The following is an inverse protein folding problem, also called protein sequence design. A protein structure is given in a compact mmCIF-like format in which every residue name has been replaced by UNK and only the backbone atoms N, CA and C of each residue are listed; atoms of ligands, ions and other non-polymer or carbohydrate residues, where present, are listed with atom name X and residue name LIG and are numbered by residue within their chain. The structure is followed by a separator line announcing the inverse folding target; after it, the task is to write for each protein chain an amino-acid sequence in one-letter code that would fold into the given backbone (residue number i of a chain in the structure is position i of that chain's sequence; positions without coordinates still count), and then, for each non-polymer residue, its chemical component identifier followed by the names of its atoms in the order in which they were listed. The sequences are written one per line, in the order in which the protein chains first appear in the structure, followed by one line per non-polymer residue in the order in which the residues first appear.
data_IF_803599588734
#
_entry.id   IF_803599588734
#
_cell.length_a   1.000
_cell.length_b   1.000
_cell.length_c   1.000
_cell.angle_alpha   90.00
_cell.angle_beta   90.00
_cell.angle_gamma   90.00
#
_symmetry.space_group_name_H-M   'P 1'
#
loop_
_entity.id
_entity.type
_entity.pdbx_description
1 polymer ?
#
# COMPACT_ATOMS: atom_id res chain seq x y z
N UNK A 1 2.05 44.39 -17.64
CA UNK A 1 1.79 43.41 -18.97
C UNK A 1 2.05 42.32 -18.83
N UNK A 2 0.92 41.53 -18.61
CA UNK A 2 -0.03 40.84 -18.76
C UNK A 2 -0.13 39.98 -20.19
N UNK A 3 -0.03 38.55 -19.71
CA UNK A 3 -0.31 37.38 -20.77
C UNK A 3 0.14 36.22 -19.46
N UNK A 4 -0.60 35.99 -18.78
CA UNK A 4 -0.73 34.43 -18.67
C UNK A 4 -1.89 33.77 -17.61
N UNK A 5 -2.71 34.73 -17.74
CA UNK A 5 -4.21 34.56 -16.19
C UNK A 5 -5.05 33.90 -17.55
N UNK A 6 -5.07 34.44 -18.92
CA UNK A 6 -6.02 34.58 -19.73
C UNK A 6 -7.08 32.56 -20.28
N UNK A 7 -6.38 31.61 -19.19
CA UNK A 7 -7.34 30.32 -19.64
C UNK A 7 -7.55 29.71 -17.97
N UNK A 8 -7.56 30.67 -16.98
CA UNK A 8 -8.32 30.01 -15.86
C UNK A 8 -9.38 30.51 -15.38
N UNK A 9 -10.07 31.70 -15.93
CA UNK A 9 -11.29 32.53 -15.49
C UNK A 9 -12.54 32.24 -17.02
N UNK A 10 -12.53 31.20 -17.59
CA UNK A 10 -13.48 31.36 -18.62
C UNK A 10 -14.23 30.25 -17.95
N UNK A 11 -15.31 30.61 -17.25
CA UNK A 11 -16.81 30.15 -17.11
C UNK A 11 -17.28 29.25 -18.34
N UNK A 12 -17.72 27.78 -18.62
CA UNK A 12 -18.31 27.05 -19.39
C UNK A 12 -19.98 27.71 -19.56
N UNK A 13 -20.41 27.38 -20.10
CA UNK A 13 -21.97 27.20 -20.89
C UNK A 13 -22.87 27.21 -19.51
N UNK A 14 -22.40 26.53 -18.74
CA UNK A 14 -23.18 26.30 -17.27
C UNK A 14 -22.35 27.15 -16.22
N UNK A 15 -21.71 27.95 -16.49
CA UNK A 15 -20.82 28.72 -15.58
C UNK A 15 -20.08 27.82 -14.21
N UNK A 16 -19.37 26.86 -15.19
CA UNK A 16 -18.16 25.79 -14.09
C UNK A 16 -17.27 26.75 -14.51
N UNK A 17 -16.39 26.91 -13.12
CA UNK A 17 -15.02 27.46 -13.33
C UNK A 17 -14.54 26.58 -13.31
N UNK A 18 -12.75 25.88 -13.58
CA UNK A 18 -11.94 25.19 -13.57
C UNK A 18 -11.74 23.97 -12.43
N UNK A 19 -11.85 24.39 -11.48
CA UNK A 19 -12.53 23.01 -10.12
C UNK A 19 -13.45 22.60 -9.86
N UNK A 20 -14.88 23.22 -10.77
CA UNK A 20 -15.76 22.69 -11.31
C UNK A 20 -15.51 21.18 -12.53
N UNK A 21 -14.59 21.64 -13.23
CA UNK A 21 -14.53 21.17 -14.28
C UNK A 21 -13.47 19.94 -13.71
N UNK A 22 -12.84 20.08 -13.00
CA UNK A 22 -11.51 19.23 -12.01
C UNK A 22 -12.73 18.64 -11.18
N UNK A 23 -14.12 18.65 -11.05
CA UNK A 23 -14.86 18.13 -10.22
C UNK A 23 -15.39 17.11 -11.15
N UNK A 24 -15.53 16.79 -12.33
CA UNK A 24 -16.26 16.24 -13.18
C UNK A 24 -15.33 14.59 -12.97
N UNK A 25 -15.60 13.36 -12.97
CA UNK A 25 -15.34 12.04 -12.68
C UNK A 25 -14.64 12.01 -14.18
N UNK A 26 -13.40 11.88 -14.13
CA UNK A 26 -12.44 11.12 -15.71
C UNK A 26 -13.17 10.06 -16.52
N UNK A 27 -12.58 10.50 -17.53
CA UNK A 27 -13.51 9.73 -18.93
C UNK A 27 -13.38 8.01 -18.55
N UNK A 28 -13.51 7.07 -19.23
CA UNK A 28 -13.21 5.51 -18.80
C UNK A 28 -11.93 5.11 -18.81
N UNK A 29 -11.29 5.28 -19.91
CA UNK A 29 -9.76 5.05 -20.50
C UNK A 29 -8.88 5.45 -19.50
N UNK A 30 -9.30 6.94 -18.94
CA UNK A 30 -8.21 7.54 -18.26
C UNK A 30 -8.35 6.93 -16.41
N UNK A 31 -9.48 6.82 -15.95
CA UNK A 31 -9.87 6.51 -14.99
C UNK A 31 -9.47 4.75 -14.75
N UNK A 32 -9.69 4.13 -16.20
CA UNK A 32 -9.16 2.52 -15.77
C UNK A 32 -7.55 2.38 -16.33
N UNK A 33 -6.61 3.61 -16.11
CA UNK A 33 -5.54 3.72 -16.25
C UNK A 33 -4.96 3.39 -14.91
N UNK A 34 -5.39 3.14 -13.97
CA UNK A 34 -4.94 3.16 -12.77
C UNK A 34 -5.56 2.05 -12.08
N UNK A 35 -4.03 0.92 -11.21
CA UNK A 35 -5.13 -0.21 -10.55
C UNK A 35 -6.17 0.09 -9.41
N UNK A 36 -7.06 -0.60 -9.29
CA UNK A 36 -8.11 -0.32 -7.99
C UNK A 36 -8.81 0.78 -7.53
N UNK A 37 -9.90 0.01 -7.72
CA UNK A 37 -11.05 1.75 -7.11
C UNK A 37 -10.27 2.96 -6.21
N UNK A 38 -9.90 2.26 -5.36
CA UNK A 38 -9.27 2.80 -4.28
C UNK A 38 -7.89 4.09 -4.88
N UNK A 39 -7.14 3.81 -5.47
CA UNK A 39 -6.57 4.19 -5.91
C UNK A 39 -6.90 5.24 -7.24
N UNK A 40 -7.98 4.74 -8.34
CA UNK A 40 -8.44 5.58 -8.91
C UNK A 40 -9.19 6.28 -7.95
N UNK A 41 -9.66 6.76 -6.82
CA UNK A 41 -10.76 7.70 -6.16
C UNK A 41 -9.15 8.54 -5.53
N UNK A 42 -8.22 8.18 -4.97
CA UNK A 42 -7.13 8.94 -4.48
C UNK A 42 -6.26 9.38 -5.55
N UNK A 43 -6.62 9.12 -6.72
CA UNK A 43 -5.52 10.01 -7.87
C UNK A 43 -6.71 11.05 -8.69
N UNK A 44 -8.16 11.05 -8.88
CA UNK A 44 -8.91 11.75 -8.79
C UNK A 44 -9.04 13.11 -7.45
N UNK A 45 -9.17 12.97 -6.26
CA UNK A 45 -8.66 13.27 -5.33
C UNK A 45 -7.69 14.42 -5.49
N UNK A 46 -6.43 13.58 -5.70
CA UNK A 46 -5.40 14.23 -5.72
C UNK A 46 -5.52 15.53 -7.26
N UNK A 47 -5.99 15.23 -8.27
CA UNK A 47 -6.15 16.12 -9.05
C UNK A 47 -6.91 17.47 -8.72
N UNK A 48 -8.05 17.12 -8.00
CA UNK A 48 -8.91 17.95 -7.37
C UNK A 48 -8.27 18.69 -6.55
N UNK A 49 -7.33 18.67 -5.58
CA UNK A 49 -6.80 19.51 -4.64
C UNK A 49 -5.59 19.99 -5.39
N UNK A 50 -4.81 19.52 -6.55
CA UNK A 50 -3.90 20.14 -7.24
C UNK A 50 -4.61 21.87 -8.00
N UNK A 51 -5.19 21.15 -8.58
CA UNK A 51 -6.61 22.28 -9.28
C UNK A 51 -6.85 23.26 -7.90
N UNK A 52 -7.47 22.91 -7.11
CA UNK A 52 -7.78 23.68 -5.80
C UNK A 52 -6.72 24.51 -5.24
N UNK A 53 -5.58 24.14 -5.46
CA UNK A 53 -4.61 24.59 -4.98
C UNK A 53 -4.17 25.98 -5.88
N UNK A 54 -4.82 26.06 -7.64
CA UNK A 54 -4.32 26.80 -8.46
C UNK A 54 -5.69 27.93 -8.65
N UNK A 55 -6.32 27.79 -8.29
CA UNK A 55 -8.04 29.00 -7.89
C UNK A 55 -7.90 29.62 -7.31
N UNK A 56 -8.67 30.67 -7.38
CA UNK A 56 -8.55 31.82 -6.62
C UNK A 56 -9.80 31.53 -5.62
N UNK A 57 -9.84 31.82 -4.35
CA UNK A 57 -11.10 31.91 -2.85
C UNK A 57 -12.19 31.90 -3.30
N UNK A 58 -12.51 32.64 -4.23
CA UNK A 58 -14.23 33.04 -4.54
C UNK A 58 -14.51 31.93 -5.69
N UNK A 59 -13.61 31.40 -6.34
CA UNK A 59 -14.35 30.54 -7.40
C UNK A 59 -14.55 28.84 -6.46
N UNK A 60 -13.67 28.76 -5.59
CA UNK A 60 -13.44 27.46 -4.59
C UNK A 60 -15.17 27.80 -4.14
N UNK A 61 -15.66 28.69 -3.59
CA UNK A 61 -17.41 28.96 -3.09
C UNK A 61 -18.27 29.10 -4.11
N UNK A 62 -17.98 29.42 -5.71
CA UNK A 62 -18.90 30.17 -6.71
C UNK A 62 -19.68 28.65 -6.82
N UNK A 63 -21.10 29.08 -7.01
CA UNK A 63 -22.08 27.96 -7.42
C UNK A 63 -22.05 28.24 -8.94
N UNK A 64 -22.24 27.03 -9.51
CA UNK A 64 -22.28 26.88 -11.36
C UNK A 64 -24.06 27.28 -11.28
N UNK A 65 -24.74 27.17 -12.25
CA UNK A 65 -25.86 27.49 -12.95
C UNK A 65 -27.09 26.78 -11.99
N UNK A 66 -26.28 25.38 -11.95
CA UNK A 66 -27.31 24.07 -10.88
C UNK A 66 -27.18 24.58 -9.25
N UNK A 67 -26.56 25.27 -9.14
CA UNK A 67 -26.30 25.89 -7.54
C UNK A 67 -25.72 25.01 -6.57
N UNK A 68 -24.54 24.39 -7.67
CA UNK A 68 -23.39 23.69 -6.72
C UNK A 68 -22.35 24.08 -6.93
N UNK A 69 -21.43 24.00 -5.84
CA UNK A 69 -20.02 23.84 -5.58
C UNK A 69 -19.25 22.95 -5.94
N UNK A 70 -18.17 23.56 -6.68
CA UNK A 70 -16.69 22.53 -7.01
C UNK A 70 -16.47 21.21 -6.10
N UNK A 71 -16.61 21.49 -4.97
CA UNK A 71 -16.58 20.36 -3.52
C UNK A 71 -18.24 19.31 -3.71
N UNK A 72 -18.87 19.98 -3.63
CA UNK A 72 -20.63 19.53 -3.90
C UNK A 72 -20.22 18.56 -4.85
N UNK A 73 -20.10 18.95 -6.38
CA UNK A 73 -20.26 18.73 -7.55
C UNK A 73 -19.17 17.28 -8.19
N UNK A 74 -18.16 17.41 -6.87
CA UNK A 74 -16.94 16.47 -6.43
C UNK A 74 -17.22 15.16 -5.79
N UNK A 75 -18.04 15.55 -4.81
CA UNK A 75 -18.84 14.16 -3.76
C UNK A 75 -19.81 13.81 -4.67
N UNK A 76 -20.70 14.19 -5.66
CA UNK A 76 -21.64 13.52 -6.36
C UNK A 76 -21.16 12.90 -7.76
N UNK A 77 -20.32 13.28 -8.12
CA UNK A 77 -20.00 12.86 -9.42
C UNK A 77 -18.51 11.21 -8.93
N UNK A 78 -18.59 11.17 -7.99
CA UNK A 78 -17.42 10.38 -7.24
C UNK A 78 -18.35 9.13 -6.18
N UNK A 79 -19.29 9.63 -5.56
CA UNK A 79 -19.74 8.52 -5.13
C UNK A 79 -19.72 6.73 -5.25
N UNK A 80 -20.13 6.81 -6.20
CA UNK A 80 -19.73 5.18 -7.01
C UNK A 80 -18.62 4.79 -6.54
N UNK A 81 -17.82 5.79 -7.55
CA UNK A 81 -16.24 5.54 -6.91
C UNK A 81 -15.55 5.20 -5.41
N UNK A 82 -16.20 5.93 -4.90
CA UNK A 82 -15.83 6.13 -3.33
C UNK A 82 -16.28 4.37 -2.48
N UNK A 83 -17.45 4.52 -2.97
CA UNK A 83 -18.39 2.93 -2.48
C UNK A 83 -17.50 1.59 -3.41
N UNK A 84 -16.73 1.74 -4.17
CA UNK A 84 -16.06 0.50 -4.88
C UNK A 84 -14.84 0.85 -4.43
N UNK A 85 -14.23 2.04 -3.90
CA UNK A 85 -13.13 2.24 -3.06
C UNK A 85 -12.79 1.50 -1.91
N UNK A 86 -13.68 2.29 -1.16
CA UNK A 86 -14.22 1.43 0.43
C UNK A 86 -14.45 0.20 0.14
N UNK A 87 -14.77 -0.16 -0.73
CA UNK A 87 -15.08 -1.98 -0.42
C UNK A 87 -14.13 -2.71 -1.22
N UNK A 88 -13.13 -2.02 -2.00
CA UNK A 88 -11.98 -2.56 -2.34
C UNK A 88 -11.24 -2.73 -1.49
N UNK A 89 -10.70 -1.72 -0.88
CA UNK A 89 -9.93 -1.48 0.59
C UNK A 89 -10.09 -2.54 1.55
N UNK A 90 -11.38 -2.81 1.76
CA UNK A 90 -11.91 -3.44 2.96
C UNK A 90 -11.74 -5.09 2.14
N UNK A 91 -11.92 -5.54 1.10
CA UNK A 91 -11.77 -7.18 0.26
C UNK A 91 -9.78 -7.28 0.54
N UNK A 92 -9.82 -6.06 0.01
CA UNK A 92 -7.87 -6.21 0.14
C UNK A 92 -7.26 -6.59 1.56
N UNK A 93 -8.04 -5.61 2.29
CA UNK A 93 -7.37 -5.78 4.20
C UNK A 93 -7.83 -6.81 4.42
N UNK A 94 -9.23 -7.90 4.82
CA UNK A 94 -9.75 -9.14 4.87
C UNK A 94 -8.92 -10.40 4.14
N UNK A 95 -8.45 -10.05 3.18
CA UNK A 95 -7.50 -11.27 2.97
C UNK A 95 -6.47 -11.10 3.19
N UNK A 96 -5.59 -10.18 2.95
CA UNK A 96 -4.03 -9.95 3.80
C UNK A 96 -4.24 -10.43 4.99
N UNK A 97 -5.48 -9.77 6.27
CA UNK A 97 -5.52 -10.08 7.46
C UNK A 97 -5.77 -12.05 7.53
N UNK A 98 -6.47 -12.79 6.39
CA UNK A 98 -6.26 -14.17 7.04
C UNK A 98 -4.85 -14.54 6.58
N UNK A 99 -3.97 -14.10 5.45
CA UNK A 99 -2.88 -14.44 5.43
C UNK A 99 -1.98 -14.19 6.69
N UNK A 100 -2.17 -12.88 7.30
CA UNK A 100 -1.12 -12.26 8.53
C UNK A 100 -1.95 -13.42 9.81
N UNK A 101 -3.10 -13.45 9.73
CA UNK A 101 -3.44 -14.43 10.76
C UNK A 101 -2.78 -15.50 10.89
N UNK A 102 -2.84 -16.31 9.61
CA UNK A 102 -1.95 -17.48 9.58
C UNK A 102 -0.91 -17.83 9.72
N UNK A 103 0.00 -16.62 9.15
CA UNK A 103 1.43 -16.72 9.65
C UNK A 103 1.85 -16.83 11.06
N UNK A 104 0.98 -15.82 11.80
CA UNK A 104 0.99 -15.21 12.94
C UNK A 104 0.67 -16.61 13.83
N UNK A 105 -0.43 -17.62 13.29
CA UNK A 105 -0.42 -18.75 13.85
C UNK A 105 0.64 -20.10 14.27
N UNK A 106 0.88 -20.23 12.52
CA UNK A 106 2.03 -21.06 12.62
C UNK A 106 3.52 -20.53 13.12
N UNK A 107 3.96 -19.62 12.81
CA UNK A 107 5.24 -18.89 13.36
C UNK A 107 5.00 -19.20 15.02
N UNK A 108 4.01 -18.91 15.61
CA UNK A 108 3.33 -19.07 17.05
C UNK A 108 3.81 -20.46 17.63
N UNK A 109 2.72 -20.90 16.82
CA UNK A 109 3.21 -22.73 17.21
C UNK A 109 4.22 -23.06 16.80
N UNK A 110 5.33 -22.83 16.05
CA UNK A 110 6.75 -23.10 15.47
C UNK A 110 7.91 -22.56 16.76
N UNK A 111 7.23 -21.56 17.30
CA UNK A 111 8.43 -20.78 18.24
C UNK A 111 8.37 -21.60 19.48
N UNK A 112 7.01 -22.64 19.95
CA UNK A 112 7.02 -23.27 20.97
C UNK A 112 7.20 -24.96 20.70
N UNK A 113 7.13 -25.53 19.52
CA UNK A 113 7.27 -26.95 18.49
C UNK A 113 8.73 -26.89 18.12
N UNK A 114 10.13 -26.35 18.89
CA UNK A 114 10.93 -26.20 18.46
C UNK A 114 12.07 -27.61 17.87
N UNK A 115 12.33 -27.49 16.56
CA UNK A 115 13.00 -27.94 15.89
C UNK A 115 14.27 -28.81 16.62
N UNK A 116 14.11 -29.82 16.71
CA UNK A 116 15.16 -30.94 16.97
C UNK A 116 15.03 -30.97 18.64
N UNK A 117 13.95 -30.67 19.33
CA UNK A 117 13.86 -31.01 20.59
C UNK A 117 14.55 -30.68 21.88
N UNK A 118 14.42 -30.98 22.89
CA UNK A 118 14.93 -30.09 24.26
C UNK A 118 15.85 -31.19 24.88
N UNK A 119 17.15 -31.44 25.01
CA UNK A 119 18.03 -31.76 25.97
C UNK A 119 17.07 -32.71 27.11
N UNK A 120 16.55 -31.88 28.50
CA UNK A 120 16.28 -32.57 29.20
C UNK A 120 14.80 -31.55 29.62
N UNK A 121 14.08 -32.16 30.13
CA UNK A 121 12.35 -31.60 30.98
C UNK A 121 12.63 -30.12 31.23
N UNK A 122 14.30 -29.19 31.21
CA UNK A 122 14.40 -28.20 31.72
C UNK A 122 13.61 -26.99 30.38
N UNK A 123 13.38 -27.52 29.12
CA UNK A 123 12.90 -26.50 28.61
C UNK A 123 13.74 -26.12 27.43
N UNK A 124 15.23 -26.84 27.44
CA UNK A 124 16.54 -25.94 26.71
C UNK A 124 16.09 -26.68 25.42
N UNK A 125 16.61 -25.75 23.99
CA UNK A 125 16.77 -26.25 23.02
C UNK A 125 18.51 -26.84 22.60
N UNK A 126 17.97 -28.03 22.12
CA UNK A 126 18.99 -29.35 21.78
C UNK A 126 20.36 -28.66 20.92
N UNK A 127 19.89 -27.44 20.14
CA UNK A 127 20.83 -26.98 19.05
C UNK A 127 20.64 -25.26 19.65
N UNK A 128 20.80 -25.07 21.05
CA UNK A 128 20.69 -24.04 21.29
C UNK A 128 21.92 -22.90 21.06
N UNK A 129 23.10 -24.06 20.78
CA UNK A 129 24.45 -23.41 20.58
C UNK A 129 24.87 -23.41 19.00
N UNK A 130 23.78 -23.78 17.96
CA UNK A 130 23.92 -23.90 16.58
C UNK A 130 23.64 -22.49 15.97
N UNK A 131 24.38 -22.26 14.81
CA UNK A 131 23.86 -20.58 14.19
C UNK A 131 22.70 -20.80 13.83
N UNK A 132 22.36 -22.23 13.13
CA UNK A 132 21.35 -22.23 12.64
C UNK A 132 19.73 -22.25 13.87
N UNK A 133 19.92 -22.64 14.96
CA UNK A 133 18.78 -22.34 15.46
C UNK A 133 18.86 -21.12 15.98
N UNK A 134 19.64 -19.98 16.00
CA UNK A 134 19.68 -18.51 16.32
C UNK A 134 19.00 -18.01 15.68
N UNK A 135 19.38 -18.59 14.33
CA UNK A 135 18.08 -17.86 12.76
C UNK A 135 17.07 -17.87 12.62
N UNK A 136 17.01 -19.39 13.08
CA UNK A 136 15.51 -19.41 13.34
C UNK A 136 14.43 -19.39 14.28
N UNK A 137 15.38 -18.90 15.37
CA UNK A 137 14.41 -18.24 16.42
C UNK A 137 14.40 -16.46 16.29
N UNK A 138 15.41 -15.65 15.88
CA UNK A 138 15.20 -14.75 15.29
C UNK A 138 14.32 -13.75 14.13
N UNK A 139 14.47 -15.15 13.24
CA UNK A 139 13.34 -15.07 11.60
C UNK A 139 12.15 -15.10 12.46
N UNK A 140 11.99 -16.31 13.25
CA UNK A 140 11.01 -16.92 14.07
C UNK A 140 9.89 -15.46 14.76
N UNK A 141 10.69 -15.35 15.35
CA UNK A 141 10.47 -13.55 16.38
C UNK A 141 10.11 -12.39 15.81
N UNK A 142 10.96 -12.46 14.41
CA UNK A 142 10.59 -11.14 13.29
C UNK A 142 8.99 -11.63 12.58
N UNK A 143 9.16 -12.82 11.93
CA UNK A 143 7.77 -13.16 11.17
C UNK A 143 6.74 -12.90 12.45
N UNK A 144 6.63 -13.12 13.60
CA UNK A 144 5.54 -12.88 14.32
C UNK A 144 5.44 -11.74 14.27
N UNK A 145 6.07 -10.78 15.01
CA UNK A 145 5.79 -9.42 15.52
C UNK A 145 5.75 -8.65 13.99
N UNK A 146 6.30 -9.01 12.67
CA UNK A 146 6.05 -8.71 11.32
C UNK A 146 4.60 -8.95 10.84
N UNK A 147 4.07 -10.17 10.98
CA UNK A 147 2.89 -10.28 10.88
C UNK A 147 1.68 -9.87 11.72
N UNK A 148 1.81 -10.01 12.82
CA UNK A 148 0.99 -9.34 14.18
C UNK A 148 0.79 -7.62 13.89
N UNK A 149 2.28 -6.95 13.31
CA UNK A 149 2.06 -5.68 12.71
C UNK A 149 1.07 -5.34 11.66
N UNK A 150 1.27 -6.11 10.46
CA UNK A 150 0.49 -6.47 9.07
C UNK A 150 -1.00 -6.40 9.54
N UNK A 151 -1.26 -7.42 10.49
CA UNK A 151 -2.68 -7.83 11.01
C UNK A 151 -3.73 -6.20 11.84
N UNK A 152 -2.86 -5.95 12.55
CA UNK A 152 -3.14 -4.14 13.16
C UNK A 152 -2.90 -3.57 12.29
N UNK A 153 -2.91 -3.18 11.19
CA UNK A 153 -2.77 -2.41 10.35
C UNK A 153 -3.44 -2.48 8.66
N UNK A 154 -4.00 -3.92 8.54
CA UNK A 154 -4.73 -3.82 7.85
C UNK A 154 -6.56 -3.91 8.80
N UNK A 155 -6.38 -4.10 10.10
CA UNK A 155 -7.46 -3.98 11.12
C UNK A 155 -8.23 -2.54 11.03
N UNK A 156 -6.70 -1.66 10.78
CA UNK A 156 -6.86 -0.12 11.11
C UNK A 156 -7.45 0.43 9.90
N UNK A 157 -7.34 -0.69 8.38
CA UNK A 157 -7.89 -0.09 7.06
C UNK A 157 -9.68 -0.60 7.43
N UNK A 158 -10.16 -2.05 8.01
CA UNK A 158 -11.60 -1.91 8.20
C UNK A 158 -12.06 -1.25 9.44
N UNK A 159 -11.14 -0.59 10.13
CA UNK A 159 -12.35 0.41 11.09
C UNK A 159 -12.38 1.79 10.74
N UNK A 160 -11.60 2.09 9.63
CA UNK A 160 -11.31 3.70 8.76
C UNK A 160 -12.46 4.37 9.04
N UNK A 161 -12.88 5.75 8.53
CA UNK A 161 -13.91 6.58 8.68
C UNK A 161 -14.72 6.30 6.82
N UNK A 162 -13.52 6.03 6.09
CA UNK A 162 -13.88 5.80 4.62
C UNK A 162 -13.98 7.59 4.02
N UNK A 163 -13.77 8.46 4.55
CA UNK A 163 -14.39 9.90 4.56
C UNK A 163 -13.11 10.31 3.15
N UNK A 164 -13.88 10.92 1.77
CA UNK A 164 -13.11 10.88 1.21
C UNK A 164 -11.85 11.27 1.26
N UNK A 165 -11.20 12.26 1.74
CA UNK A 165 -9.84 12.91 2.06
C UNK A 165 -8.98 11.92 3.31
N UNK A 166 -9.62 11.24 3.44
CA UNK A 166 -8.70 9.45 3.78
C UNK A 166 -8.09 8.96 2.82
N UNK A 167 -8.42 9.04 1.42
CA UNK A 167 -8.46 8.46 0.40
C UNK A 167 -7.01 8.83 -0.22
N UNK A 168 -6.53 9.82 0.16
CA UNK A 168 -5.85 10.59 -0.33
C UNK A 168 -4.55 10.14 0.61
N UNK A 169 -4.18 10.02 1.70
CA UNK A 169 -2.86 9.78 2.44
C UNK A 169 -3.11 8.41 3.20
N UNK A 170 -3.91 8.97 4.41
CA UNK A 170 -4.34 7.97 5.62
C UNK A 170 -4.37 6.27 5.16
N UNK A 171 -5.54 5.91 4.03
CA UNK A 171 -5.67 4.81 4.15
C UNK A 171 -4.75 3.84 2.93
N UNK A 172 -3.98 4.60 1.82
CA UNK A 172 -2.92 4.23 1.23
C UNK A 172 -1.90 3.80 1.60
N UNK A 173 -1.86 4.80 3.05
CA UNK A 173 -0.38 4.78 3.41
C UNK A 173 -0.48 3.43 4.71
N UNK A 174 -1.83 3.50 5.38
CA UNK A 174 -2.25 2.10 6.04
C UNK A 174 -2.04 0.97 5.37
N UNK A 175 -2.16 0.51 4.19
CA UNK A 175 -2.21 -0.51 3.22
C UNK A 175 -0.76 -0.17 2.66
N UNK A 176 0.10 0.28 2.48
CA UNK A 176 1.24 0.09 2.34
C UNK A 176 2.35 -0.18 3.32
N UNK A 177 2.30 0.28 4.64
CA UNK A 177 2.62 -0.25 5.74
C UNK A 177 2.05 -1.69 6.34
N UNK A 178 0.94 -1.85 6.34
CA UNK A 178 0.79 -3.41 6.15
C UNK A 178 1.50 -4.50 5.37
N UNK A 179 1.04 -4.02 4.10
CA UNK A 179 1.35 -4.79 2.61
C UNK A 179 3.09 -4.83 2.77
N UNK A 180 4.02 -4.18 3.36
CA UNK A 180 5.38 -3.90 3.85
C UNK A 180 5.93 -4.95 4.58
N UNK A 181 5.15 -4.76 5.43
CA UNK A 181 4.94 -5.72 7.29
C UNK A 181 4.89 -7.06 6.90
N UNK A 182 3.97 -7.13 5.81
CA UNK A 182 3.28 -8.89 5.26
C UNK A 182 4.59 -9.38 4.67
N UNK A 183 5.33 -8.98 3.57
CA UNK A 183 6.41 -9.28 2.84
C UNK A 183 7.68 -9.37 3.93
N UNK A 184 7.57 -8.60 4.88
CA UNK A 184 9.04 -8.93 5.57
C UNK A 184 8.68 -10.42 6.59
N UNK A 185 7.15 -10.34 6.66
CA UNK A 185 6.90 -11.47 7.49
C UNK A 185 6.75 -12.71 6.45
N UNK A 186 6.60 -12.85 5.50
CA UNK A 186 6.75 -14.14 4.34
C UNK A 186 8.25 -14.26 4.58
N UNK A 187 8.89 -13.26 4.17
CA UNK A 187 10.47 -13.48 4.00
C UNK A 187 11.01 -13.81 5.24
N UNK A 188 11.09 -13.28 6.46
CA UNK A 188 11.01 -14.22 7.84
C UNK A 188 10.87 -15.51 7.89
N UNK A 189 9.61 -16.04 7.56
CA UNK A 189 9.27 -17.25 7.73
C UNK A 189 9.77 -18.27 6.77
N UNK A 190 9.83 -17.99 5.79
CA UNK A 190 10.77 -19.12 5.05
C UNK A 190 12.06 -19.29 5.16
N UNK A 191 12.67 -17.79 5.71
CA UNK A 191 14.05 -17.85 7.00
C UNK A 191 14.26 -18.97 7.79
N UNK A 192 13.03 -18.95 8.63
CA UNK A 192 13.08 -19.95 9.59
C UNK A 192 12.51 -21.24 9.56
N UNK A 193 12.16 -21.19 8.40
CA UNK A 193 11.61 -22.65 7.84
C UNK A 193 12.62 -23.71 7.47
N UNK A 194 13.59 -22.47 6.42
CA UNK A 194 15.26 -23.47 6.35
C UNK A 194 16.05 -23.35 7.19
N UNK A 195 15.71 -22.45 8.35
CA UNK A 195 16.73 -23.15 9.52
C UNK A 195 15.93 -24.15 10.19
N UNK A 196 15.26 -24.03 10.50
CA UNK A 196 14.35 -25.43 10.97
C UNK A 196 14.70 -26.60 10.37
N UNK A 197 14.70 -26.33 8.93
CA UNK A 197 15.01 -27.64 7.86
C UNK A 197 16.52 -27.92 8.49
N UNK A 198 17.31 -27.30 8.30
CA UNK A 198 18.79 -27.53 8.21
C UNK A 198 18.88 -28.18 9.51
N UNK A 199 18.29 -28.05 10.67
CA UNK A 199 18.39 -28.08 12.25
C UNK A 199 17.98 -30.03 12.54
N UNK A 200 16.84 -29.86 11.52
CA UNK A 200 16.24 -31.36 11.73
C UNK A 200 16.98 -32.58 10.41
N UNK A 201 17.69 -31.98 9.56
CA UNK A 201 18.67 -33.10 8.32
C UNK A 201 19.74 -32.89 8.63
N UNK A 202 20.25 -32.12 9.58
CA UNK A 202 21.63 -32.38 9.50
C UNK A 202 22.30 -32.22 8.52
N UNK A 203 24.19 -32.58 8.97
CA UNK A 203 24.50 -32.67 7.99
C UNK A 203 24.65 -33.92 7.31
N UNK A 204 24.04 -34.32 6.94
CA UNK A 204 23.98 -35.92 6.62
C UNK A 204 23.43 -35.91 4.74
N UNK A 205 22.49 -34.99 4.99
CA UNK A 205 21.88 -34.85 3.22
C UNK A 205 22.33 -33.75 2.76
N UNK A 206 23.23 -32.94 2.68
CA UNK A 206 23.54 -31.66 2.08
C UNK A 206 22.85 -31.43 0.24
N UNK A 207 22.74 -32.76 -0.16
CA UNK A 207 22.21 -32.35 -1.66
C UNK A 207 20.43 -32.08 -1.94
N UNK A 208 20.06 -32.32 0.20
CA UNK A 208 18.50 -31.68 -0.07
C UNK A 208 18.50 -30.50 -0.02
N UNK A 209 19.32 -29.89 0.34
CA UNK A 209 19.55 -28.35 0.77
C UNK A 209 19.25 -27.69 0.25
N UNK A 210 19.29 -27.60 -1.42
CA UNK A 210 19.48 -26.85 -2.78
C UNK A 210 18.07 -26.62 -3.04
N UNK A 211 16.69 -28.07 -3.50
CA UNK A 211 15.84 -28.03 -3.64
C UNK A 211 14.65 -27.37 -2.61
N UNK A 212 15.17 -27.09 -1.55
CA UNK A 212 14.60 -26.45 -0.35
C UNK A 212 14.73 -25.02 -0.33
N UNK A 213 15.58 -24.46 -0.45
CA UNK A 213 15.86 -23.05 -1.18
C UNK A 213 15.61 -22.65 -2.33
N UNK A 214 15.53 -23.52 -3.06
CA UNK A 214 14.54 -23.15 -4.40
C UNK A 214 12.95 -22.78 -3.96
N UNK A 215 12.63 -23.92 -3.31
CA UNK A 215 11.16 -23.81 -2.96
C UNK A 215 10.91 -22.63 -2.21
N UNK A 216 11.67 -22.36 -1.24
CA UNK A 216 11.29 -21.55 0.25
C UNK A 216 11.43 -20.28 -1.22
N UNK A 217 12.21 -19.94 -1.85
CA UNK A 217 12.36 -18.70 -3.09
C UNK A 217 11.32 -18.60 -3.83
N UNK A 218 10.46 -19.30 -4.32
CA UNK A 218 9.22 -19.66 -5.04
C UNK A 218 8.40 -18.40 -4.40
N UNK A 219 7.68 -18.53 -3.16
CA UNK A 219 6.65 -17.57 -2.55
C UNK A 219 7.22 -16.31 -2.19
N UNK A 220 8.28 -16.40 -2.30
CA UNK A 220 8.85 -14.68 -2.02
C UNK A 220 9.24 -13.37 -2.99
N UNK A 221 9.86 -14.30 -3.99
CA UNK A 221 9.55 -13.94 -5.43
C UNK A 221 8.48 -13.91 -6.00
N UNK A 222 7.32 -14.29 -6.02
CA UNK A 222 6.30 -14.36 -6.75
C UNK A 222 5.28 -13.54 -5.37
N UNK A 223 5.53 -12.97 -4.19
CA UNK A 223 4.88 -11.44 -3.65
C UNK A 223 5.89 -10.92 -3.75
N UNK A 224 7.14 -10.37 -4.02
CA UNK A 224 7.69 -9.56 -4.74
C UNK A 224 7.32 -8.82 -6.08
N UNK A 225 7.05 -9.93 -6.63
CA UNK A 225 6.55 -9.86 -8.42
C UNK A 225 5.01 -9.41 -8.57
N UNK A 226 4.26 -9.64 -7.87
CA UNK A 226 2.72 -9.66 -7.49
C UNK A 226 2.93 -7.92 -7.04
N UNK A 227 3.37 -7.91 -5.74
CA UNK A 227 2.71 -6.68 -4.59
C UNK A 227 3.62 -5.57 -5.02
N UNK A 228 5.39 -5.67 -5.72
CA UNK A 228 6.39 -4.50 -5.75
C UNK A 228 5.29 -3.66 -6.77
N UNK A 229 4.54 -3.81 -7.48
CA UNK A 229 4.33 -2.79 -8.55
C UNK A 229 2.90 -2.38 -7.82
N UNK A 230 2.10 -2.82 -6.89
CA UNK A 230 1.23 -2.07 -6.39
C UNK A 230 1.98 -1.59 -5.36
N UNK A 231 2.93 -1.67 -4.40
CA UNK A 231 3.38 -0.51 -3.70
C UNK A 231 4.22 0.38 -4.08
N UNK A 232 4.78 0.11 -5.25
CA UNK A 232 5.58 1.76 -5.72
C UNK A 232 4.57 2.20 -6.54
N UNK A 233 3.12 1.72 -7.35
CA UNK A 233 2.36 2.56 -7.50
C UNK A 233 2.10 3.49 -6.36
N UNK A 234 1.48 3.10 -5.40
CA UNK A 234 1.07 3.76 -3.95
C UNK A 234 2.02 4.59 -3.38
N UNK A 235 3.34 4.43 -3.47
CA UNK A 235 4.18 5.36 -3.14
C UNK A 235 4.63 6.48 -4.23
N UNK A 236 4.57 6.20 -5.25
CA UNK A 236 4.56 7.35 -6.47
C UNK A 236 3.09 7.96 -6.55
N UNK A 237 2.15 7.31 -6.23
CA UNK A 237 0.97 8.25 -5.96
C UNK A 237 0.79 9.33 -4.78
N UNK A 238 0.96 8.34 -3.96
CA UNK A 238 1.44 9.45 -2.27
C UNK A 238 2.63 10.17 -2.69
N UNK A 239 3.36 9.84 -2.68
CA UNK A 239 4.59 10.78 -2.60
C UNK A 239 5.63 11.00 -3.55
N UNK A 240 4.98 11.00 -4.98
CA UNK A 240 5.81 11.37 -6.19
C UNK A 240 5.91 12.76 -6.53
N UNK A 241 6.54 13.28 -7.24
CA UNK A 241 6.39 15.03 -7.65
C UNK A 241 4.80 15.51 -7.95
N UNK A 242 4.26 16.16 -7.61
CA UNK A 242 3.19 16.67 -7.82
C UNK A 242 2.56 16.64 -9.43
N UNK A 243 1.18 16.29 -9.96
CA UNK A 243 1.16 16.17 -10.97
C UNK A 243 1.81 17.39 -12.33
N UNK A 244 1.07 18.66 -11.65
CA UNK A 244 2.47 19.59 -12.06
C UNK A 244 3.51 19.87 -12.11
N UNK A 245 4.79 19.19 -12.42
CA UNK A 245 5.98 19.19 -13.00
C UNK A 245 6.06 20.71 -12.86
N UNK A 246 6.90 21.43 -12.21
CA UNK A 246 7.51 22.71 -12.40
C UNK A 246 8.32 22.90 -13.29
N UNK A 247 8.13 22.91 -14.22
CA UNK A 247 8.89 23.49 -15.83
C UNK A 247 10.39 24.29 -14.97
N UNK A 248 11.30 23.99 -14.44
CA UNK A 248 12.43 24.91 -14.17
C UNK A 248 12.20 25.91 -14.82
N UNK A 249 12.47 27.41 -14.68
CA UNK A 249 13.14 28.15 -15.62
C UNK A 249 14.24 28.13 -16.20
N UNK A 250 14.44 27.37 -17.35
CA UNK A 250 15.81 27.35 -17.91
C UNK A 250 16.32 29.22 -17.62
N UNK A 251 17.33 29.65 -17.47
CA UNK A 251 17.56 30.81 -17.00
C UNK A 251 18.34 31.03 -18.43
N UNK A 252 18.15 31.71 -19.07
CA UNK A 252 18.87 32.53 -20.95
C UNK A 252 19.39 33.07 -20.60
N UNK A 253 20.88 33.01 -20.18
CA UNK A 253 22.15 33.15 -20.00
C UNK A 253 22.41 34.07 -21.66
N UNK A 254 22.22 35.35 -21.56
CA UNK A 254 22.20 36.27 -22.38
C UNK A 254 23.43 37.02 -22.19
N UNK A 255 24.28 36.36 -22.61
CA UNK A 255 26.16 37.31 -22.94
C UNK A 255 25.85 37.26 -24.62
#
# INVERSE_FOLDING_TARGET
MAQNTFGANRLDEVRNNMLHMAAKLAPSPQLNAVSGSALQMQRELHWFKEVEKMVNTVFKLGKNIQGRTPRELFTESHKDLLEKGEKWMKDTSNSCMVVSTLITTVVFAAAFTVPGGNINDNGIPIYLRKNSFMVFAVSDALALFSSTASLIMFLSILTSRYAEEDFLVSLPRKLVLGLASLFVAIATMMLAFGAAFSIVIGDRYHWIYIPVIVLACIPVSLFAILQLPLFWNIVISTYGPGIFRRRRKVKHKSD
#
